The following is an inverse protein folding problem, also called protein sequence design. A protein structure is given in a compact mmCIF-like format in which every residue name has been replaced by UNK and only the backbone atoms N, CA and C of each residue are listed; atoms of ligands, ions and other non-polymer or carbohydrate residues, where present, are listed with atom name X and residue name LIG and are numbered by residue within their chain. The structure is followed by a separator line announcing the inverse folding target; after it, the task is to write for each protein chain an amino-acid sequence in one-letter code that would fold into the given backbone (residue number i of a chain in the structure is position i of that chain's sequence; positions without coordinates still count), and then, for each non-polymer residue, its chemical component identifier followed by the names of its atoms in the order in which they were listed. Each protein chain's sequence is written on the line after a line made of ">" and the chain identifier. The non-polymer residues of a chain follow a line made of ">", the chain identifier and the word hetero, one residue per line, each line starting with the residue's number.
data_IF_639243029921
#
_entry.id   IF_639243029921
#
_cell.length_a   1.000
_cell.length_b   1.000
_cell.length_c   1.000
_cell.angle_alpha   90.00
_cell.angle_beta   90.00
_cell.angle_gamma   90.00
#
_symmetry.space_group_name_H-M   'P 1'
#
loop_
_entity.id
_entity.type
_entity.pdbx_description
1 polymer ?
#
# COMPACT_ATOMS: atom_id res chain seq x y z
N UNK A 1 16.74 1.04 8.89
CA UNK A 1 15.98 1.93 8.49
C UNK A 1 14.80 0.98 8.15
N UNK A 2 13.31 1.79 8.04
CA UNK A 2 12.18 1.57 7.09
C UNK A 2 12.39 2.30 5.83
N UNK A 3 12.12 1.76 4.67
CA UNK A 3 11.68 1.78 3.21
C UNK A 3 10.59 1.48 2.66
N UNK A 4 10.22 2.08 2.05
CA UNK A 4 9.04 1.77 0.91
C UNK A 4 9.15 1.47 -0.29
N UNK A 5 9.42 0.46 -0.39
CA UNK A 5 9.77 -0.33 -2.09
C UNK A 5 8.49 -0.64 -2.74
N UNK A 6 8.65 -0.73 -4.14
CA UNK A 6 7.92 -1.30 -4.80
C UNK A 6 7.84 -3.00 -4.77
N UNK A 7 7.13 -4.20 -4.93
CA UNK A 7 6.94 -5.41 -4.67
C UNK A 7 7.17 -5.88 -6.56
N UNK A 8 8.11 -6.63 -6.60
CA UNK A 8 7.88 -7.07 -8.51
C UNK A 8 7.08 -7.94 -8.22
N UNK A 9 6.51 -8.10 -9.24
CA UNK A 9 5.05 -9.40 -9.60
C UNK A 9 5.29 -10.78 -9.18
N UNK A 10 6.87 -10.81 -9.54
CA UNK A 10 7.29 -12.54 -8.77
C UNK A 10 7.00 -12.58 -7.14
N UNK A 11 6.82 -11.11 -6.57
CA UNK A 11 6.68 -11.57 -5.13
C UNK A 11 5.33 -11.12 -4.69
N UNK A 12 4.06 -10.72 -5.78
CA UNK A 12 2.90 -10.73 -5.15
C UNK A 12 2.03 -11.99 -4.22
N UNK A 13 3.10 -12.75 -4.35
CA UNK A 13 2.59 -14.21 -3.08
C UNK A 13 2.81 -13.77 -2.00
N UNK A 14 4.08 -12.59 -1.60
CA UNK A 14 4.10 -12.29 -0.19
C UNK A 14 3.17 -11.28 -0.08
N UNK A 15 2.34 -10.91 -0.60
CA UNK A 15 1.29 -9.93 -0.24
C UNK A 15 0.24 -10.92 0.06
N UNK A 16 -0.13 -11.96 -0.74
CA UNK A 16 -1.13 -12.55 -0.11
C UNK A 16 -0.83 -12.92 0.98
N UNK A 17 -0.09 -13.91 1.61
CA UNK A 17 0.48 -14.39 2.72
C UNK A 17 0.23 -12.81 3.92
N UNK A 18 1.32 -11.76 3.62
CA UNK A 18 0.56 -10.73 4.38
C UNK A 18 -0.76 -10.86 4.71
N UNK A 19 -1.66 -9.98 3.71
CA UNK A 19 -2.72 -10.47 4.11
C UNK A 19 -4.32 -11.48 4.99
N UNK A 20 -3.07 -13.06 4.34
CA UNK A 20 -3.93 -13.42 5.74
C UNK A 20 -3.05 -13.75 6.49
N UNK A 21 -2.06 -13.21 6.89
CA UNK A 21 -1.73 -12.81 8.30
C UNK A 21 -1.94 -11.80 9.34
N UNK A 22 -2.35 -10.71 8.65
CA UNK A 22 -3.63 -10.15 9.53
C UNK A 22 -4.53 -10.58 10.41
N UNK A 23 -4.48 -9.52 11.68
CA UNK A 23 -5.67 -9.58 12.44
C UNK A 23 -7.08 -9.69 12.04
N UNK A 24 -8.23 -10.15 12.77
CA UNK A 24 -9.48 -9.97 12.32
C UNK A 24 -10.12 -8.49 11.78
N UNK A 25 -9.20 -7.59 13.15
CA UNK A 25 -9.73 -6.15 13.01
C UNK A 25 -8.98 -5.29 12.30
N UNK A 26 -7.58 -5.62 11.51
CA UNK A 26 -6.96 -5.06 10.59
C UNK A 26 -7.59 -5.91 8.96
N UNK A 27 -8.08 -7.17 9.11
CA UNK A 27 -8.78 -7.55 8.34
C UNK A 27 -10.10 -6.51 7.79
N UNK A 28 -10.96 -6.55 9.09
CA UNK A 28 -12.15 -5.67 8.81
C UNK A 28 -11.92 -4.12 8.15
N UNK A 29 -10.78 -3.47 8.57
CA UNK A 29 -10.29 -2.01 8.20
C UNK A 29 -9.91 -2.21 6.80
N UNK A 30 -8.93 -3.18 6.18
CA UNK A 30 -8.98 -3.10 4.96
C UNK A 30 -9.50 -3.53 4.03
N UNK A 31 -10.59 -4.25 4.37
CA UNK A 31 -11.73 -4.90 3.53
C UNK A 31 -13.48 -4.11 3.61
N UNK A 32 -13.01 -3.43 4.61
CA UNK A 32 -14.52 -3.24 5.01
C UNK A 32 -15.38 -4.13 5.59
N UNK A 33 -15.36 -5.66 5.58
CA UNK A 33 -16.04 -6.49 6.20
C UNK A 33 -15.42 -7.63 6.17
N UNK A 34 -15.57 -8.68 7.56
CA UNK A 34 -14.89 -9.60 7.50
C UNK A 34 -15.04 -10.24 5.91
N UNK A 35 -13.83 -11.26 6.34
CA UNK A 35 -13.12 -11.81 4.71
C UNK A 35 -12.73 -13.38 4.92
N UNK A 36 -12.50 -14.52 4.68
CA UNK A 36 -12.21 -15.73 4.59
C UNK A 36 -10.18 -15.62 3.85
N UNK A 37 -10.12 -16.46 4.17
CA UNK A 37 -8.53 -16.69 3.42
C UNK A 37 -8.82 -17.17 1.59
N UNK A 38 -10.01 -18.08 1.64
CA UNK A 38 -10.49 -18.36 0.02
C UNK A 38 -11.00 -16.89 -0.90
N UNK A 39 -11.71 -15.84 0.29
CA UNK A 39 -12.02 -14.52 -0.08
C UNK A 39 -10.58 -13.85 -0.93
N UNK A 40 -9.79 -14.11 0.28
CA UNK A 40 -7.90 -13.21 -0.56
C UNK A 40 -7.17 -13.77 -1.05
N UNK A 41 -7.62 -15.14 -1.58
CA UNK A 41 -7.08 -15.82 -2.34
C UNK A 41 -7.45 -15.61 -3.93
N UNK A 42 -9.14 -15.85 -3.71
CA UNK A 42 -9.31 -15.47 -4.96
C UNK A 42 -9.19 -14.15 -5.36
N UNK A 43 -9.11 -13.02 -4.59
CA UNK A 43 -8.71 -11.73 -4.79
C UNK A 43 -7.12 -11.36 -4.93
N UNK A 44 -6.35 -12.22 -4.66
CA UNK A 44 -5.58 -12.19 -5.32
C UNK A 44 -4.82 -13.07 -6.39
N UNK A 45 -5.29 -13.69 -6.60
CA UNK A 45 -5.39 -15.02 -8.01
C UNK A 45 -5.97 -13.65 -9.13
N UNK A 46 -6.69 -13.01 -9.28
CA UNK A 46 -7.29 -11.52 -9.85
C UNK A 46 -6.18 -11.03 -10.02
N UNK A 47 -5.48 -10.48 -8.71
CA UNK A 47 -4.40 -9.23 -8.83
C UNK A 47 -3.33 -9.94 -9.72
N UNK A 48 -2.72 -11.23 -9.34
CA UNK A 48 -1.66 -12.10 -9.97
C UNK A 48 -2.03 -12.14 -11.71
N UNK A 49 -2.84 -12.16 -12.24
CA UNK A 49 -3.61 -12.50 -13.57
C UNK A 49 -3.37 -10.66 -14.47
N UNK A 50 -3.81 -9.70 -13.42
CA UNK A 50 -3.78 -8.75 -13.93
C UNK A 50 -2.67 -7.53 -13.61
N UNK A 51 -2.05 -7.83 -13.27
CA UNK A 51 -0.43 -7.45 -12.39
C UNK A 51 -0.01 -6.25 -12.75
N UNK A 52 -0.66 -5.94 -14.39
CA UNK A 52 -0.40 -4.65 -15.13
C UNK A 52 -1.49 -3.35 -14.45
N UNK A 53 -2.40 -3.85 -13.90
CA UNK A 53 -3.21 -2.86 -13.02
C UNK A 53 -2.92 -2.49 -11.61
N UNK A 54 -2.44 -3.59 -11.02
CA UNK A 54 -2.04 -3.52 -9.44
C UNK A 54 -0.64 -3.06 -9.23
N UNK A 55 -0.26 -2.43 -8.60
CA UNK A 55 0.89 -1.98 -8.32
C UNK A 55 1.37 -1.91 -6.70
N UNK A 56 2.13 -2.86 -6.08
CA UNK A 56 2.07 -2.87 -4.72
C UNK A 56 3.46 -2.44 -4.19
N UNK A 57 3.08 -1.50 -3.05
CA UNK A 57 4.26 -0.97 -2.62
C UNK A 57 4.06 -1.40 -0.83
N UNK A 58 5.64 -1.96 -0.39
CA UNK A 58 5.73 -2.61 0.74
C UNK A 58 6.84 -2.02 1.85
N UNK A 59 6.40 -2.17 2.85
CA UNK A 59 7.84 -1.98 4.08
C UNK A 59 7.72 -3.12 4.52
N UNK A 60 9.33 -3.74 4.48
CA UNK A 60 9.87 -4.86 5.00
C UNK A 60 10.67 -4.69 6.17
N UNK A 61 10.93 -5.11 7.31
CA UNK A 61 11.58 -5.26 8.62
C UNK A 61 12.70 -5.96 8.14
N UNK A 62 13.43 -6.31 9.36
CA UNK A 62 15.25 -7.00 8.78
C UNK A 62 15.20 -7.99 8.88
N UNK A 63 13.81 -8.89 8.75
CA UNK A 63 13.77 -10.48 7.92
C UNK A 63 13.30 -10.69 6.71
N UNK A 64 13.41 -9.57 6.00
CA UNK A 64 12.41 -9.27 4.64
C UNK A 64 10.79 -10.05 4.80
N UNK A 65 10.70 -9.56 6.11
CA UNK A 65 8.99 -9.92 5.90
C UNK A 65 8.15 -8.66 5.57
N UNK A 66 6.75 -8.48 4.89
CA UNK A 66 6.23 -7.37 4.66
C UNK A 66 5.42 -7.34 5.80
N UNK A 67 5.58 -5.88 6.71
CA UNK A 67 5.04 -5.68 7.57
C UNK A 67 3.69 -4.68 7.53
N UNK A 68 3.71 -4.18 6.40
CA UNK A 68 2.73 -3.23 6.05
C UNK A 68 2.71 -2.48 3.94
N UNK A 69 1.73 -2.48 3.63
CA UNK A 69 1.24 -2.66 1.70
C UNK A 69 0.94 -1.94 1.62
N UNK A 70 0.80 -0.58 0.87
CA UNK A 70 0.09 0.11 -0.32
C UNK A 70 -0.47 -0.67 -1.23
N UNK A 71 -1.95 -1.09 -1.73
CA UNK A 71 -2.21 -0.92 -3.17
C UNK A 71 -2.67 -0.27 -3.77
N UNK A 72 -2.26 -0.25 -5.07
CA UNK A 72 -3.21 0.87 -6.37
C UNK A 72 -3.75 0.35 -7.37
N UNK A 73 -4.83 0.05 -7.17
CA UNK A 73 -5.37 -0.70 -8.52
C UNK A 73 -5.85 0.57 -9.58
N UNK A 74 -5.86 0.24 -10.83
CA UNK A 74 -5.83 1.25 -11.43
C UNK A 74 -6.85 0.75 -12.91
N UNK A 75 -7.75 -0.55 -13.14
CA UNK A 75 -8.44 -0.63 -14.30
C UNK A 75 -9.57 -0.03 -14.65
N UNK A 76 -10.33 0.42 -13.29
CA UNK A 76 -11.55 1.52 -13.29
C UNK A 76 -11.57 2.52 -12.82
N UNK A 77 -10.16 3.27 -12.36
CA UNK A 77 -9.76 4.33 -12.11
C UNK A 77 -8.89 4.36 -11.03
N UNK A 78 -8.36 5.25 -10.21
CA UNK A 78 -7.07 4.96 -8.89
C UNK A 78 -8.05 4.30 -7.97
N UNK A 79 -8.01 3.11 -7.33
CA UNK A 79 -8.15 3.24 -6.10
C UNK A 79 -6.80 2.65 -4.89
N UNK A 80 -7.00 3.31 -4.10
CA UNK A 80 -5.99 3.03 -3.02
C UNK A 80 -6.15 2.53 -1.87
N UNK A 81 -5.84 1.07 -1.59
CA UNK A 81 -5.86 0.49 -0.23
C UNK A 81 -4.27 0.35 0.79
N UNK A 82 -4.52 0.13 2.07
CA UNK A 82 -3.56 -0.27 2.97
C UNK A 82 -3.96 -0.94 4.03
N UNK A 83 -2.77 -1.96 4.22
CA UNK A 83 -2.65 -2.59 5.44
C UNK A 83 -1.49 -2.33 6.21
N UNK A 84 -1.45 -2.82 7.54
CA UNK A 84 -0.40 -2.70 8.24
C UNK A 84 -0.50 -3.75 9.44
N UNK A 85 0.35 -4.50 9.96
CA UNK A 85 0.26 -5.47 10.97
C UNK A 85 0.06 -4.73 12.18
N UNK A 86 -0.26 -5.17 13.23
CA UNK A 86 -1.33 -4.81 14.07
C UNK A 86 0.21 -3.85 15.26
N UNK A 87 1.35 -4.85 15.37
CA UNK A 87 2.30 -4.20 16.15
C UNK A 87 3.48 -3.33 15.48
N UNK A 88 3.12 -2.91 14.24
CA UNK A 88 3.95 -2.13 13.03
C UNK A 88 2.96 -0.71 13.30
N UNK A 89 1.49 -1.07 13.64
CA UNK A 89 0.57 0.35 13.61
C UNK A 89 1.22 1.91 15.34
N UNK A 90 0.99 3.07 14.05
CA UNK A 90 1.40 4.24 15.09
C UNK A 90 3.21 4.64 14.65
N UNK A 91 3.46 3.79 13.79
CA UNK A 91 4.95 4.04 13.63
C UNK A 91 5.16 4.99 12.42
N UNK A 92 4.03 5.43 11.59
CA UNK A 92 4.10 6.21 10.56
C UNK A 92 3.97 5.22 9.40
N UNK A 93 3.76 4.15 9.33
CA UNK A 93 4.44 3.25 7.76
C UNK A 93 3.00 3.46 7.22
N UNK A 94 1.67 3.64 7.73
CA UNK A 94 0.93 4.32 6.72
C UNK A 94 0.86 5.54 5.89
N UNK A 95 1.07 6.15 6.64
CA UNK A 95 1.79 7.47 6.41
C UNK A 95 2.66 7.54 4.81
N UNK A 96 4.14 6.89 5.21
CA UNK A 96 4.75 6.91 4.27
C UNK A 96 4.38 6.35 3.00
N UNK A 97 3.43 5.01 3.38
CA UNK A 97 2.72 4.10 2.10
C UNK A 97 1.77 5.04 1.20
N UNK A 98 0.91 5.73 1.99
CA UNK A 98 0.20 6.73 1.29
C UNK A 98 0.81 7.96 0.57
N UNK A 99 1.53 8.49 0.77
CA UNK A 99 2.49 9.48 0.45
C UNK A 99 3.33 8.87 -0.81
N UNK A 100 3.98 8.04 -0.91
CA UNK A 100 4.68 6.84 -1.57
C UNK A 100 3.54 6.43 -2.92
N UNK A 101 2.36 5.77 -2.69
CA UNK A 101 1.48 5.66 -3.70
C UNK A 101 1.09 6.78 -4.78
N UNK A 102 0.56 8.23 -3.60
CA UNK A 102 -0.14 8.87 -4.12
C UNK A 102 1.23 9.87 -5.17
N UNK A 103 2.79 9.93 -4.99
CA UNK A 103 3.88 10.15 -5.97
C UNK A 103 4.22 9.27 -6.64
N UNK A 104 3.81 8.44 -6.85
CA UNK A 104 3.52 7.21 -8.07
C UNK A 104 2.62 7.51 -8.95
N UNK A 105 1.76 8.11 -8.48
CA UNK A 105 0.43 8.08 -9.47
C UNK A 105 0.68 9.65 -9.69
N UNK A 106 1.26 10.26 -9.15
CA UNK A 106 2.17 11.74 -9.72
C UNK A 106 2.30 11.27 -10.94
N UNK A 107 3.06 10.78 -11.20
CA UNK A 107 4.40 10.59 -11.76
C UNK A 107 4.24 10.43 -13.16
N UNK A 108 3.34 9.32 -12.93
CA UNK A 108 2.15 8.32 -13.90
C UNK A 108 1.25 9.01 -14.57
N UNK A 109 0.91 10.25 -14.07
CA UNK A 109 -0.12 10.81 -14.81
C UNK A 109 -1.47 10.65 -13.82
N UNK A 110 -1.65 9.25 -13.16
CA UNK A 110 -2.72 8.89 -12.42
C UNK A 110 -3.27 9.84 -11.72
N UNK A 111 -4.01 11.02 -12.06
CA UNK A 111 -4.03 12.07 -11.22
C UNK A 111 -5.65 12.10 -10.32
N UNK A 112 -6.91 10.93 -11.00
CA UNK A 112 -7.96 10.97 -10.15
C UNK A 112 -7.98 9.92 -9.53
N UNK A 113 -9.23 9.60 -8.37
CA UNK A 113 -9.00 8.32 -8.04
C UNK A 113 -9.79 8.56 -6.68
N UNK A 114 -10.37 7.11 -6.23
CA UNK A 114 -10.88 7.05 -5.14
C UNK A 114 -10.44 5.61 -3.38
N UNK A 115 -10.90 6.40 -2.54
CA UNK A 115 -10.55 5.69 -1.31
C UNK A 115 -11.54 4.84 -1.01
N UNK A 116 -12.11 4.06 -0.58
CA UNK A 116 -13.38 3.54 0.28
C UNK A 116 -12.47 2.98 1.61
N UNK A 117 -13.66 3.26 2.69
CA UNK A 117 -13.47 2.97 3.98
C UNK A 117 -14.25 3.03 4.69
N UNK A 118 -14.32 2.41 5.86
CA UNK A 118 -15.49 2.53 7.35
C UNK A 118 -15.48 3.81 7.63
N UNK A 119 -16.30 4.28 8.01
CA UNK A 119 -16.59 5.63 8.72
C UNK A 119 -15.80 5.56 10.11
N UNK A 120 -15.98 4.19 10.55
CA UNK A 120 -14.97 4.54 11.86
C UNK A 120 -13.57 3.78 12.04
N UNK A 121 -13.21 4.16 10.41
CA UNK A 121 -11.45 4.42 10.03
C UNK A 121 -10.92 5.56 10.39
N UNK A 122 -10.55 5.60 11.49
CA UNK A 122 -10.20 6.90 12.09
C UNK A 122 -8.76 7.50 11.56
N UNK A 123 -7.96 6.07 11.69
CA UNK A 123 -6.88 6.15 10.72
C UNK A 123 -6.36 6.65 9.33
N UNK A 124 -7.20 5.78 8.64
CA UNK A 124 -7.15 6.18 7.37
C UNK A 124 -7.86 7.56 7.02
N UNK A 125 -8.60 8.24 7.92
CA UNK A 125 -9.46 9.75 7.86
C UNK A 125 -8.22 10.53 8.10
N UNK A 126 -7.71 10.59 9.25
CA UNK A 126 -6.34 11.26 9.81
C UNK A 126 -5.23 11.42 8.47
N UNK A 127 -5.61 10.11 7.75
CA UNK A 127 -3.88 10.42 6.47
C UNK A 127 -4.45 10.98 5.61
N UNK A 128 -6.10 10.76 4.94
CA UNK A 128 -6.32 11.33 4.25
C UNK A 128 -6.26 13.31 4.63
N UNK A 129 -6.71 13.29 5.55
CA UNK A 129 -6.87 15.16 5.76
C UNK A 129 -5.05 15.36 5.93
N UNK A 130 -4.25 14.99 6.45
CA UNK A 130 -2.78 14.49 6.41
C UNK A 130 -2.04 15.13 4.83
N UNK A 131 -2.54 13.91 4.15
CA UNK A 131 -2.71 14.29 2.99
C UNK A 131 -3.23 15.15 1.68
N UNK A 132 -3.85 16.09 1.97
CA UNK A 132 -4.77 16.92 1.64
C UNK A 132 -5.92 16.76 0.65
N UNK A 133 -6.24 14.81 0.92
CA UNK A 133 -7.12 14.48 0.67
C UNK A 133 -8.87 14.51 1.12
N UNK A 134 -9.97 15.13 0.45
CA UNK A 134 -10.87 15.36 0.87
C UNK A 134 -11.41 14.03 0.83
N UNK A 135 -12.85 13.80 1.82
CA UNK A 135 -13.33 12.80 2.48
C UNK A 135 -14.60 13.44 2.58
N UNK A 136 -15.32 12.38 2.05
CA UNK A 136 -16.95 12.62 2.17
C UNK A 136 -17.78 11.53 2.72
N UNK A 137 -18.64 11.08 3.81
CA UNK A 137 -19.04 10.10 4.50
C UNK A 137 -20.91 9.82 4.18
N UNK A 138 -21.04 8.88 3.73
CA UNK A 138 -22.32 8.68 3.11
C UNK A 138 -22.38 7.13 3.35
N UNK A 139 -23.29 7.02 4.36
CA UNK A 139 -24.17 5.66 4.81
C UNK A 139 -23.68 4.48 5.72
N UNK A 140 -22.35 5.17 5.98
CA UNK A 140 -21.65 4.22 7.37
C UNK A 140 -20.39 3.99 6.48
N UNK A 141 -20.39 4.61 5.25
CA UNK A 141 -18.72 4.43 4.73
C UNK A 141 -18.48 5.92 4.05
N UNK A 142 -16.75 5.81 4.49
CA UNK A 142 -16.20 7.09 3.88
C UNK A 142 -15.49 7.13 2.50
N UNK A 143 -15.77 7.52 1.75
CA UNK A 143 -15.61 7.65 0.39
C UNK A 143 -14.25 8.98 0.25
N UNK A 144 -12.88 8.79 0.24
CA UNK A 144 -11.88 9.86 -0.20
C UNK A 144 -11.67 10.03 -1.43
N UNK A 145 -12.57 11.33 -2.27
CA UNK A 145 -11.75 11.49 -3.49
C UNK A 145 -10.60 12.32 -3.38
N UNK A 146 -9.44 11.60 -4.34
CA UNK A 146 -8.38 12.15 -4.66
C UNK A 146 -7.88 12.64 -5.85
N UNK A 147 -8.08 13.54 -5.87
CA UNK A 147 -7.40 14.63 -6.71
C UNK A 147 -6.08 14.89 -6.68
N UNK A 148 -5.09 14.46 -7.29
CA UNK A 148 -4.21 15.16 -7.08
C UNK A 148 -3.22 15.85 -8.35
N UNK A 149 -2.56 16.37 -7.40
CA UNK A 149 -1.80 18.19 -8.70
C UNK A 149 -0.53 17.14 -9.37
N UNK A 150 -0.24 17.69 -10.70
CA UNK A 150 0.45 17.59 -11.47
C UNK A 150 1.79 17.66 -11.01
N UNK A 151 2.68 16.72 -11.39
CA UNK A 151 4.31 16.15 -10.48
C UNK A 151 4.69 17.69 -10.85
N UNK A 152 5.79 18.10 -10.43
CA UNK A 152 6.81 18.61 -11.33
C UNK A 152 7.89 18.03 -10.54
N UNK A 153 8.98 18.69 -11.31
CA UNK A 153 10.40 18.31 -11.09
C UNK A 153 10.92 17.95 -9.74
N UNK A 154 10.76 18.02 -8.91
CA UNK A 154 11.38 17.51 -7.53
C UNK A 154 10.21 16.38 -7.13
N UNK A 155 9.06 16.28 -7.55
CA UNK A 155 8.07 15.06 -7.76
C UNK A 155 9.24 13.64 -8.25
N UNK A 156 9.66 14.03 -9.37
CA UNK A 156 10.47 12.81 -10.47
C UNK A 156 11.47 12.37 -9.33
N UNK A 157 11.98 13.64 -9.15
CA UNK A 157 13.76 13.32 -8.27
C UNK A 157 13.32 12.98 -7.00
N UNK A 158 12.03 12.94 -6.11
CA UNK A 158 11.78 12.13 -4.84
C UNK A 158 11.66 10.97 -5.13
N UNK A 159 10.94 10.79 -6.56
CA UNK A 159 10.51 9.46 -6.48
C UNK A 159 11.63 8.15 -6.83
N UNK A 160 12.68 9.10 -7.69
CA UNK A 160 13.67 7.91 -8.42
C UNK A 160 14.45 8.14 -7.17
N UNK A 161 14.82 9.04 -5.88
CA UNK A 161 15.52 8.95 -4.95
C UNK A 161 14.89 7.83 -3.93
N UNK A 162 13.59 8.10 -4.10
CA UNK A 162 12.91 7.25 -2.19
C UNK A 162 13.13 5.60 -3.34
N UNK A 163 13.04 5.36 -4.60
CA UNK A 163 13.30 4.03 -5.48
C UNK A 163 14.63 3.09 -5.23
N UNK A 164 15.62 4.44 -5.41
CA UNK A 164 17.41 3.69 -5.58
C UNK A 164 17.49 3.79 -3.90
N UNK A 165 16.92 4.23 -2.93
CA UNK A 165 17.21 4.12 -1.52
C UNK A 165 16.37 2.95 -0.62
N UNK A 166 15.62 2.46 -1.30
CA UNK A 166 14.99 1.22 -0.89
C UNK A 166 15.19 -0.06 -1.56
N UNK A 167 15.67 -0.06 -2.75
CA UNK A 167 16.39 -0.72 -3.50
C UNK A 167 17.78 -1.06 -2.53
N UNK A 168 18.73 -0.06 -2.37
CA UNK A 168 19.74 -0.51 -1.67
C UNK A 168 19.30 -0.72 -0.24
N UNK A 169 18.57 -0.75 0.39
CA UNK A 169 18.06 -0.77 1.54
C UNK A 169 17.67 -2.57 1.78
N UNK A 170 16.94 -2.49 0.77
CA UNK A 170 16.68 -4.38 0.51
C UNK A 170 17.75 -5.34 -0.07
N UNK A 171 18.52 -4.62 -0.85
CA UNK A 171 20.05 -5.34 -1.42
C UNK A 171 20.68 -5.81 0.19
N UNK A 172 20.96 -4.49 1.07
CA UNK A 172 21.70 -4.84 1.71
C UNK A 172 21.16 -5.57 3.40
N UNK A 173 19.72 -5.97 3.26
CA UNK A 173 18.88 -6.56 4.04
C UNK A 173 19.17 -8.34 3.50
N UNK A 174 18.86 -8.05 1.92
CA UNK A 174 19.51 -9.57 1.33
C UNK A 174 20.62 -10.07 1.57
N UNK A 175 21.66 -9.16 1.83
CA UNK A 175 23.14 -10.01 2.03
C UNK A 175 23.50 -10.49 3.16
N UNK A 176 22.44 -9.81 3.89
CA UNK A 176 23.25 -9.99 5.61
C UNK A 176 22.08 -11.43 5.53
N UNK A 177 21.06 -11.84 5.19
CA UNK A 177 20.29 -12.82 5.46
C UNK A 177 20.85 -14.15 4.98
N UNK A 178 20.92 -15.62 5.93
CA UNK A 178 21.54 -16.46 5.80
C UNK A 178 20.58 -17.26 4.05
N UNK A 179 21.49 -18.05 2.87
CA UNK A 179 21.00 -18.55 1.66
C UNK A 179 19.87 -19.58 2.20
N UNK A 180 19.12 -19.76 3.00
CA UNK A 180 18.15 -21.13 3.71
C UNK A 180 16.84 -19.85 3.43
N UNK A 181 16.81 -18.65 3.46
CA UNK A 181 15.61 -17.68 3.07
C UNK A 181 15.96 -16.86 1.77
N UNK A 182 16.46 -17.50 0.57
CA UNK A 182 16.34 -17.74 -0.64
C UNK A 182 15.39 -17.80 -1.40
#
# INVERSE_FOLDING_TARGET
>A
MSTVRRLLIQEYPKYRAHLKALDEDSKLLRFGHRVSDEVIDHLCDGIEKDAVHHILFCIENEALEIVAVGHIATRDGMELAFSVFKEYQGQGFGNMLMSRCIRYCRTHGILKGCMVCLSSNSVIKHLCLKNGIHIHTDHGETMADLELDRPDVSTYVTEQYSSNLAMFDYMNKRSILPWSFK
#
